data_IF_320299455799
#
_entry.id   IF_320299455799
#
_cell.length_a   1.000
_cell.length_b   1.000
_cell.length_c   1.000
_cell.angle_alpha   90.00
_cell.angle_beta   90.00
_cell.angle_gamma   90.00
#
_symmetry.space_group_name_H-M   'P 1'
#
loop_
_entity.id
_entity.type
_entity.pdbx_description
1 polymer ?
#
# COMPACT_ATOMS: atom_id res chain seq x y z
N UNK A 1 -0.72 -13.57 -14.87
CA UNK A 1 -1.22 -13.69 -13.50
C UNK A 1 -1.37 -12.17 -12.27
N UNK A 2 -2.17 -12.13 -11.72
CA UNK A 2 -1.87 -10.80 -10.47
C UNK A 2 -1.43 -11.51 -9.24
N UNK A 3 -0.70 -10.74 -9.12
CA UNK A 3 0.40 -11.60 -8.11
C UNK A 3 0.22 -10.19 -6.49
N UNK A 4 0.35 -10.21 -5.63
CA UNK A 4 0.30 -9.07 -4.70
C UNK A 4 0.95 -9.61 -3.26
N UNK A 5 1.69 -8.28 -3.02
CA UNK A 5 2.49 -8.38 -1.62
C UNK A 5 1.52 -7.83 -0.44
N UNK A 6 1.28 -8.69 0.74
CA UNK A 6 0.60 -8.03 1.55
C UNK A 6 1.16 -7.26 2.78
N UNK A 7 1.20 -6.60 3.19
CA UNK A 7 2.00 -5.91 4.87
C UNK A 7 0.50 -5.53 5.89
N UNK A 8 1.32 -6.01 6.87
CA UNK A 8 0.48 -5.52 8.66
C UNK A 8 0.90 -4.71 9.04
N UNK A 9 1.32 -3.21 9.66
CA UNK A 9 2.13 -2.82 10.36
C UNK A 9 1.38 -1.88 11.63
N UNK A 10 1.55 -2.20 12.84
CA UNK A 10 0.93 -1.69 13.91
C UNK A 10 1.72 0.13 13.74
N UNK A 11 0.52 0.98 13.50
CA UNK A 11 0.99 2.23 13.79
C UNK A 11 -0.11 3.30 15.11
N UNK A 12 0.87 3.62 16.06
CA UNK A 12 0.06 4.20 17.15
C UNK A 12 -1.04 5.27 16.78
N UNK A 13 -2.32 5.36 17.42
CA UNK A 13 -3.20 5.96 17.18
C UNK A 13 -3.19 7.91 16.35
N UNK A 14 -2.02 8.16 17.67
CA UNK A 14 -1.35 9.57 17.49
C UNK A 14 -0.38 9.60 15.84
N UNK A 15 -0.19 8.76 15.52
CA UNK A 15 0.73 8.75 14.03
C UNK A 15 -0.20 8.51 13.05
N UNK A 16 -1.37 8.10 12.72
CA UNK A 16 -2.30 7.69 11.85
C UNK A 16 -2.15 8.90 10.79
N UNK A 17 -2.52 10.02 10.56
CA UNK A 17 -2.01 10.99 10.10
C UNK A 17 -0.90 11.53 9.26
N UNK A 18 0.47 10.69 9.89
CA UNK A 18 1.71 11.14 9.71
C UNK A 18 1.70 9.98 8.80
N UNK A 19 1.91 8.70 9.26
CA UNK A 19 1.41 7.24 8.28
C UNK A 19 0.07 7.35 7.22
N UNK A 20 -0.65 8.02 7.07
CA UNK A 20 -1.44 8.46 5.83
C UNK A 20 -0.37 8.85 4.45
N UNK A 21 0.08 10.04 5.34
CA UNK A 21 1.13 10.92 4.09
C UNK A 21 2.24 10.21 3.55
N UNK A 22 2.90 9.20 4.53
CA UNK A 22 3.75 8.41 3.76
C UNK A 22 3.21 7.72 3.25
N UNK A 23 2.03 6.84 3.32
CA UNK A 23 1.71 5.98 2.05
C UNK A 23 1.13 6.62 1.33
N UNK A 24 0.42 7.85 0.87
CA UNK A 24 0.71 8.80 -0.48
C UNK A 24 1.50 8.52 -1.33
N UNK A 25 2.64 9.03 -0.64
CA UNK A 25 4.00 8.77 -1.11
C UNK A 25 4.58 7.93 -1.96
N UNK A 26 4.67 6.71 -0.88
CA UNK A 26 4.59 4.96 -1.60
C UNK A 26 3.80 4.90 -2.25
N UNK A 27 2.89 5.31 -2.31
CA UNK A 27 1.36 4.83 -3.58
C UNK A 27 1.86 5.39 -5.02
N UNK A 28 2.45 7.09 -4.90
CA UNK A 28 3.46 7.33 -6.15
C UNK A 28 4.67 6.54 -6.36
N UNK A 29 5.55 6.83 -5.50
CA UNK A 29 6.62 5.31 -5.64
C UNK A 29 6.77 4.17 -6.56
N UNK A 30 5.57 3.59 -5.79
CA UNK A 30 5.07 1.89 -6.11
C UNK A 30 4.26 1.76 -7.78
N UNK A 31 3.75 2.98 -8.22
CA UNK A 31 2.96 2.87 -9.47
C UNK A 31 4.11 3.21 -10.12
N UNK A 32 4.76 3.83 -9.97
CA UNK A 32 6.35 4.38 -11.00
C UNK A 32 7.13 3.54 -11.43
N UNK A 33 6.89 1.88 -10.27
CA UNK A 33 7.72 0.61 -10.52
C UNK A 33 7.34 0.04 -10.97
N UNK A 34 5.90 -0.08 -11.29
CA UNK A 34 4.86 -0.92 -12.50
C UNK A 34 4.00 -1.53 -11.10
N UNK A 35 3.66 -0.50 -10.30
CA UNK A 35 2.43 -1.69 -9.59
C UNK A 35 0.92 -1.05 -10.01
N UNK A 36 0.43 -2.09 -10.47
CA UNK A 36 -0.75 -1.84 -11.41
C UNK A 36 -1.81 -0.76 -9.92
N UNK A 37 -1.87 -1.13 -8.89
CA UNK A 37 -2.61 -0.78 -7.68
C UNK A 37 -2.24 -0.33 -6.55
N UNK A 38 -2.31 0.81 -5.82
CA UNK A 38 -2.20 0.90 -4.45
C UNK A 38 -3.27 0.69 -3.45
N UNK A 39 -3.39 0.09 -2.43
CA UNK A 39 -4.70 0.03 -1.25
C UNK A 39 -3.79 0.25 -0.21
N UNK A 40 -4.56 0.93 0.61
CA UNK A 40 -3.70 1.14 2.01
C UNK A 40 -5.29 1.60 2.87
N UNK A 41 -5.59 0.53 4.17
CA UNK A 41 -6.60 0.51 4.92
C UNK A 41 -6.28 0.54 6.41
N UNK A 42 -6.98 1.29 6.89
CA UNK A 42 -6.90 1.62 8.86
C UNK A 42 -7.98 0.99 8.85
N UNK A 43 -7.80 0.06 10.52
CA UNK A 43 -8.84 -0.41 11.37
C UNK A 43 -9.25 0.82 12.13
N UNK A 44 -10.21 0.58 12.17
CA UNK A 44 -10.64 2.31 13.50
C UNK A 44 -10.66 2.03 14.97
N UNK A 45 -10.23 0.75 15.17
CA UNK A 45 -9.46 0.47 16.42
C UNK A 45 -8.33 0.47 16.98
N UNK A 46 -7.20 1.06 15.71
CA UNK A 46 -5.90 1.43 16.12
C UNK A 46 -4.87 0.01 16.07
N UNK A 47 -5.19 -0.71 15.54
CA UNK A 47 -4.18 -2.27 15.10
C UNK A 47 -4.68 -2.52 13.58
N UNK A 48 -3.88 -2.33 12.58
CA UNK A 48 -3.92 -2.42 11.32
C UNK A 48 -3.35 -1.40 10.27
N UNK A 49 -2.64 -1.96 9.12
CA UNK A 49 -2.26 -1.72 7.88
C UNK A 49 -2.83 -2.99 7.16
N UNK A 50 -3.89 -3.23 5.97
CA UNK A 50 -3.73 -3.87 5.03
C UNK A 50 -2.63 -3.07 3.28
N UNK A 51 -1.76 -3.70 3.21
CA UNK A 51 -1.25 -3.56 1.84
C UNK A 51 -1.12 -4.27 0.67
N UNK A 52 -1.51 -3.64 -0.52
CA UNK A 52 -1.63 -5.09 -1.63
C UNK A 52 -1.25 -4.83 -2.68
N UNK A 53 -0.33 -5.16 -3.72
CA UNK A 53 0.21 -4.56 -4.86
C UNK A 53 0.16 -5.60 -6.22
N UNK A 54 -0.38 -4.76 -7.51
CA UNK A 54 -0.64 -6.23 -8.45
C UNK A 54 0.23 -5.91 -9.24
N UNK A 55 1.04 -7.12 -9.20
CA UNK A 55 2.11 -7.13 -10.55
C UNK A 55 1.06 -8.04 -11.59
N UNK A 56 1.19 -7.95 -12.57
CA UNK A 56 0.79 -8.28 -14.01
C UNK A 56 2.06 -8.32 -15.39
N UNK A 57 1.69 -9.24 -15.79
CA UNK A 57 3.04 -9.62 -16.97
C UNK A 57 2.49 -8.27 -17.63
N UNK A 58 3.40 -6.93 -18.14
CA UNK A 58 4.02 -6.34 -19.24
C UNK A 58 4.20 -7.09 -20.24
N UNK A 59 2.84 -6.77 -21.02
CA UNK A 59 3.02 -7.47 -22.37
C UNK A 59 3.74 -6.39 -23.00
N UNK A 60 4.62 -7.03 -23.23
CA UNK A 60 6.45 -6.99 -23.65
C UNK A 60 5.61 -5.93 -25.31
N UNK A 61 5.97 -5.13 -25.52
CA UNK A 61 6.13 -3.98 -26.61
C UNK A 61 7.26 -4.72 -27.67
#
# INVERSE_FOLDING_TARGET
MRYIDGYVLPVPKKNVTVDRRMAQKAGKVWRDHGALEYIECVVRQGRGSVRAYLYGPEENS
#
